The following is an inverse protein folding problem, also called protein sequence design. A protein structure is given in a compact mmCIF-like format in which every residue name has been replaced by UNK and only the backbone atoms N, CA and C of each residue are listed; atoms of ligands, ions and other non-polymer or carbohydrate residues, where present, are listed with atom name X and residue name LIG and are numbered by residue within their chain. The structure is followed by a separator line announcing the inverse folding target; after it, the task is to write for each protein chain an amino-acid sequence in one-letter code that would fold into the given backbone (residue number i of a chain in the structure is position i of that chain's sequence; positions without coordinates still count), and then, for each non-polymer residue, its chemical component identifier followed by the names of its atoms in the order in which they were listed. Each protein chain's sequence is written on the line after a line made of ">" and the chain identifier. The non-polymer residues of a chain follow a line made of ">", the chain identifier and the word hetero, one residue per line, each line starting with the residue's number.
data_IF_685258789455
#
_entry.id   IF_685258789455
#
_cell.length_a   1.000
_cell.length_b   1.000
_cell.length_c   1.000
_cell.angle_alpha   90.00
_cell.angle_beta   90.00
_cell.angle_gamma   90.00
#
_symmetry.space_group_name_H-M   'P 1'
#
loop_
_entity.id
_entity.type
_entity.pdbx_description
1 polymer ?
#
# COMPACT_ATOMS: atom_id res chain seq x y z
N UNK A 1 11.62 -1.90 11.10
CA UNK A 1 12.64 -2.85 10.67
C UNK A 1 13.54 -2.17 9.56
N UNK A 2 14.90 -2.27 9.70
CA UNK A 2 15.60 -1.99 8.42
C UNK A 2 16.72 -3.06 7.77
N UNK A 3 17.12 -2.89 6.80
CA UNK A 3 18.04 -3.68 5.56
C UNK A 3 16.93 -4.45 5.17
N UNK A 4 15.56 -4.57 4.82
CA UNK A 4 14.59 -5.12 3.90
C UNK A 4 15.37 -5.16 2.25
N UNK A 5 15.49 -5.82 1.87
CA UNK A 5 15.82 -5.69 0.38
C UNK A 5 14.56 -5.27 -0.68
N UNK A 6 14.13 -4.58 -1.46
CA UNK A 6 13.36 -4.11 -2.27
C UNK A 6 12.47 -5.31 -2.69
N UNK A 7 11.43 -4.96 -2.27
CA UNK A 7 10.34 -5.68 -2.75
C UNK A 7 10.00 -6.07 -4.23
N UNK A 8 9.39 -7.03 -4.18
CA UNK A 8 9.44 -7.56 -5.65
C UNK A 8 7.83 -8.38 -5.95
N UNK A 9 6.60 -8.24 -6.80
CA UNK A 9 5.82 -9.17 -6.86
C UNK A 9 5.65 -10.39 -6.47
N UNK A 10 5.27 -11.13 -5.65
CA UNK A 10 5.45 -12.40 -5.14
C UNK A 10 6.18 -12.65 -3.93
N UNK A 11 6.53 -11.72 -3.55
CA UNK A 11 7.60 -12.18 -2.13
C UNK A 11 6.82 -12.22 -1.03
N UNK A 12 7.62 -13.11 0.36
CA UNK A 12 6.53 -13.17 1.14
C UNK A 12 6.66 -12.26 2.06
N UNK A 13 6.10 -11.18 2.21
CA UNK A 13 6.55 -10.30 3.69
C UNK A 13 6.95 -10.71 4.45
N UNK A 14 5.91 -11.65 5.12
CA UNK A 14 5.77 -12.37 6.42
C UNK A 14 7.70 -13.01 6.84
N UNK A 15 8.04 -13.89 5.86
CA UNK A 15 9.28 -13.64 6.23
C UNK A 15 10.53 -13.55 6.06
N UNK A 16 10.19 -12.41 5.13
CA UNK A 16 11.17 -10.94 4.89
C UNK A 16 11.45 -10.33 6.39
N UNK A 17 10.21 -10.12 6.84
CA UNK A 17 10.04 -9.39 8.97
C UNK A 17 10.59 -10.39 9.14
N UNK A 18 9.81 -11.77 9.20
CA UNK A 18 10.54 -12.35 10.56
C UNK A 18 12.36 -12.83 10.35
N UNK A 19 12.85 -12.92 9.64
CA UNK A 19 14.47 -12.68 9.22
C UNK A 19 14.79 -11.16 10.17
N UNK A 20 14.33 -10.31 9.67
CA UNK A 20 15.16 -9.22 10.23
C UNK A 20 14.66 -8.55 11.27
N UNK A 21 12.98 -8.68 11.86
CA UNK A 21 12.77 -8.31 13.03
C UNK A 21 13.08 -9.15 14.46
N UNK A 22 13.23 -8.91 15.41
CA UNK A 22 13.39 -9.81 16.88
C UNK A 22 11.65 -9.12 17.44
N UNK A 23 10.58 -10.26 17.45
CA UNK A 23 9.52 -9.69 17.24
C UNK A 23 8.97 -10.55 18.79
N UNK A 24 8.11 -10.21 19.80
CA UNK A 24 7.85 -10.74 20.71
C UNK A 24 5.86 -10.73 20.20
N UNK A 25 5.44 -12.02 21.30
CA UNK A 25 4.13 -12.07 21.44
C UNK A 25 3.34 -10.72 21.86
N UNK A 26 2.56 -10.00 21.49
CA UNK A 26 1.46 -9.21 21.66
C UNK A 26 1.88 -8.18 21.06
N UNK A 27 3.33 -8.22 19.74
CA UNK A 27 3.50 -6.96 19.43
C UNK A 27 2.69 -6.15 18.24
N UNK A 28 2.96 -5.26 17.69
CA UNK A 28 2.09 -4.59 16.35
C UNK A 28 3.01 -4.28 15.34
N UNK A 29 2.96 -4.79 14.27
CA UNK A 29 3.86 -4.59 13.62
C UNK A 29 2.78 -4.27 12.60
N UNK A 30 3.38 -3.20 11.81
CA UNK A 30 2.86 -1.96 11.10
C UNK A 30 3.65 -2.11 9.78
N UNK A 31 2.99 -2.05 8.66
CA UNK A 31 3.64 -2.32 7.58
C UNK A 31 2.37 -1.26 6.09
N UNK A 32 3.59 -0.96 5.22
CA UNK A 32 3.49 0.22 4.43
C UNK A 32 2.81 -0.21 3.47
N UNK A 33 1.36 0.09 3.16
CA UNK A 33 0.37 -0.25 1.68
C UNK A 33 1.60 -0.60 0.40
N UNK A 34 2.56 0.16 -0.02
CA UNK A 34 3.33 0.22 -1.30
C UNK A 34 4.32 -1.23 -1.10
N UNK A 35 4.92 -1.87 0.13
CA UNK A 35 5.33 -3.44 0.41
C UNK A 35 4.11 -4.20 -0.43
N UNK A 36 2.86 -4.18 0.20
CA UNK A 36 2.22 -4.90 0.44
C UNK A 36 1.47 -4.80 -1.17
N UNK A 37 1.48 -3.47 -1.77
CA UNK A 37 1.13 -3.56 -3.41
C UNK A 37 2.02 -4.07 -3.83
N UNK A 38 3.14 -4.21 -3.81
CA UNK A 38 4.34 -4.69 -4.86
C UNK A 38 4.08 -6.44 -4.40
N UNK A 39 4.10 -6.61 -3.28
CA UNK A 39 4.08 -7.88 -3.34
C UNK A 39 3.34 -8.69 -3.80
N UNK A 40 1.93 -8.47 -3.89
CA UNK A 40 0.84 -8.54 -4.26
C UNK A 40 0.41 -8.14 -6.06
N UNK A 41 1.39 -7.44 -6.46
CA UNK A 41 1.73 -7.27 -7.77
C UNK A 41 0.77 -6.16 -8.01
N UNK A 42 0.49 -5.31 -7.14
CA UNK A 42 -0.64 -4.33 -7.81
C UNK A 42 0.42 -2.83 -8.31
N UNK A 43 1.23 -3.42 -9.52
CA UNK A 43 1.66 -2.37 -10.36
C UNK A 43 1.88 -2.02 -11.36
N UNK A 44 1.67 -0.90 -11.85
CA UNK A 44 0.93 -1.29 -13.29
C UNK A 44 1.53 0.22 -14.45
N UNK A 45 2.08 -0.42 -14.91
CA UNK A 45 2.54 0.77 -15.98
C UNK A 45 1.95 1.82 -16.49
N UNK A 46 2.58 2.78 -16.56
CA UNK A 46 1.65 4.27 -17.31
C UNK A 46 1.76 4.38 -18.49
N UNK A 47 0.65 4.76 -19.60
CA UNK A 47 0.89 5.51 -20.49
C UNK A 47 1.51 6.81 -20.56
N UNK A 48 2.39 7.01 -21.11
CA UNK A 48 3.35 8.28 -21.17
C UNK A 48 2.20 9.36 -21.48
N UNK A 49 1.48 8.96 -23.10
CA UNK A 49 0.62 10.50 -23.34
C UNK A 49 -0.77 10.52 -22.33
N UNK A 50 -0.92 9.50 -21.91
CA UNK A 50 -2.35 10.07 -20.47
C UNK A 50 -1.73 10.04 -18.88
N UNK A 51 -0.95 9.50 -18.47
CA UNK A 51 -0.20 9.53 -17.43
C UNK A 51 -1.44 8.95 -16.34
N UNK A 52 -1.30 9.16 -15.35
CA UNK A 52 -2.25 8.33 -14.10
C UNK A 52 -3.48 8.12 -14.29
N UNK A 53 -3.79 9.34 -14.75
CA UNK A 53 -5.52 10.11 -14.62
C UNK A 53 -6.37 8.75 -14.87
N UNK A 54 -6.13 7.83 -15.90
CA UNK A 54 -7.06 6.65 -16.34
C UNK A 54 -7.35 5.72 -14.63
N UNK A 55 -5.96 5.52 -14.74
CA UNK A 55 -6.01 4.99 -13.25
C UNK A 55 -6.28 5.42 -12.09
N UNK A 56 -6.28 6.42 -11.49
CA UNK A 56 -7.44 7.29 -10.55
C UNK A 56 -8.57 7.06 -11.06
N UNK A 57 -9.26 7.36 -12.35
CA UNK A 57 -10.94 7.46 -12.76
C UNK A 57 -11.38 5.73 -12.22
N UNK A 58 -10.38 4.76 -12.54
CA UNK A 58 -10.52 3.33 -12.71
C UNK A 58 -10.54 2.74 -10.90
N UNK A 59 -9.65 3.39 -10.74
CA UNK A 59 -9.81 3.25 -9.20
C UNK A 59 -10.82 3.78 -8.02
N UNK A 60 -11.58 5.04 -8.83
CA UNK A 60 -12.40 5.69 -8.16
C UNK A 60 -13.91 5.49 -8.12
N UNK A 61 -14.62 5.35 -7.22
CA UNK A 61 -15.72 5.18 -7.00
C UNK A 61 -16.78 6.35 -7.50
N UNK A 62 -16.20 7.10 -7.04
CA UNK A 62 -16.61 8.70 -7.12
C UNK A 62 -15.37 9.82 -7.46
N UNK A 63 -15.71 10.92 -7.77
CA UNK A 63 -14.46 12.34 -7.88
C UNK A 63 -15.74 13.44 -7.10
N UNK A 64 -15.09 13.67 -5.71
CA UNK A 64 -15.77 14.68 -5.26
C UNK A 64 -14.99 15.63 -5.65
N UNK A 65 -13.77 16.26 -6.07
CA UNK A 65 -13.55 17.16 -6.39
C UNK A 65 -11.90 17.04 -7.32
N UNK A 66 -11.30 17.87 -8.15
CA UNK A 66 -10.42 18.42 -9.42
C UNK A 66 -9.52 19.33 -9.00
N UNK A 67 -8.64 19.65 -8.62
CA UNK A 67 -7.90 21.05 -8.94
C UNK A 67 -6.80 20.76 -9.22
N UNK A 68 -6.18 21.34 -10.67
CA UNK A 68 -4.94 20.52 -11.67
C UNK A 68 -4.64 19.12 -11.66
N UNK A 69 -3.84 18.57 -11.59
CA UNK A 69 -3.44 17.32 -11.08
C UNK A 69 -4.26 16.54 -10.05
N UNK A 70 -4.21 17.16 -9.06
CA UNK A 70 -5.07 16.64 -7.90
C UNK A 70 -6.55 16.24 -7.81
N UNK A 71 -6.86 14.91 -7.49
CA UNK A 71 -8.33 14.41 -7.53
C UNK A 71 -8.36 14.25 -6.39
N UNK A 72 -9.56 14.44 -5.57
CA UNK A 72 -9.94 14.20 -4.68
C UNK A 72 -11.33 12.58 -4.79
N UNK A 73 -10.89 11.75 -4.84
CA UNK A 73 -11.50 11.02 -4.84
C UNK A 73 -11.77 9.60 -3.69
N UNK A 74 -13.19 8.84 -3.94
CA UNK A 74 -13.40 8.14 -3.01
C UNK A 74 -12.98 6.48 -3.59
N UNK A 75 -12.39 5.67 -3.23
CA UNK A 75 -12.33 4.64 -3.40
C UNK A 75 -13.26 3.62 -3.13
N UNK A 76 -12.86 2.05 -3.54
CA UNK A 76 -13.85 1.10 -3.43
C UNK A 76 -13.70 0.36 -2.19
N UNK A 77 -12.23 1.15 -1.23
CA UNK A 77 -12.33 0.77 -0.22
C UNK A 77 -13.05 1.43 1.39
N UNK A 78 -13.65 2.96 0.18
CA UNK A 78 -14.31 3.96 0.81
C UNK A 78 -13.44 4.65 1.36
N UNK A 79 -12.15 5.02 1.11
CA UNK A 79 -11.15 6.12 1.61
C UNK A 79 -11.58 7.09 0.46
N UNK A 80 -11.59 8.18 1.02
CA UNK A 80 -12.03 9.49 0.75
C UNK A 80 -10.14 10.34 0.58
N UNK A 81 -9.42 10.11 -0.21
CA UNK A 81 -8.18 10.55 -0.50
C UNK A 81 -7.77 10.90 -1.85
N UNK A 82 -6.63 11.65 -2.03
CA UNK A 82 -5.60 11.70 -3.10
C UNK A 82 -5.32 10.66 -4.16
N UNK A 83 -6.06 11.55 -5.14
CA UNK A 83 -5.76 10.57 -6.31
C UNK A 83 -5.91 8.99 -6.25
N UNK A 84 -6.97 8.89 -5.67
CA UNK A 84 -7.65 7.25 -5.59
C UNK A 84 -6.66 5.96 -4.70
N UNK A 85 -5.19 6.89 -4.07
CA UNK A 85 -4.04 6.30 -3.56
C UNK A 85 -3.14 5.38 -4.33
N UNK A 86 -3.24 5.94 -6.35
CA UNK A 86 -2.22 6.00 -6.82
C UNK A 86 -1.13 6.35 -6.40
N UNK A 87 -0.09 5.87 -6.37
CA UNK A 87 1.43 6.42 -5.90
C UNK A 87 2.48 6.16 -6.78
N UNK A 88 2.95 7.33 -7.25
CA UNK A 88 3.95 7.43 -8.30
C UNK A 88 6.03 7.03 -7.81
N UNK A 89 5.50 7.09 -6.19
CA UNK A 89 6.72 7.38 -5.72
C UNK A 89 7.55 5.76 -5.40
N UNK A 90 8.67 6.13 -5.23
CA UNK A 90 9.42 4.57 -5.35
C UNK A 90 8.72 3.14 -5.47
N UNK A 91 8.45 3.31 -7.15
CA UNK A 91 8.39 2.40 -7.74
C UNK A 91 9.57 2.73 -9.51
N UNK A 92 9.41 2.13 -9.95
CA UNK A 92 10.12 2.40 -11.60
C UNK A 92 9.46 3.14 -12.40
N UNK A 93 10.47 4.05 -12.91
CA UNK A 93 9.88 5.40 -14.05
C UNK A 93 9.17 4.66 -14.67
N UNK A 94 7.69 5.55 -14.60
CA UNK A 94 7.11 4.87 -15.50
C UNK A 94 5.71 4.07 -15.22
N UNK A 95 5.76 3.66 -13.94
CA UNK A 95 4.71 2.70 -12.87
C UNK A 95 4.29 3.56 -11.90
N UNK A 96 3.13 3.14 -11.72
CA UNK A 96 2.35 3.45 -10.19
C UNK A 96 2.19 1.84 -9.42
N UNK A 97 1.88 2.34 -8.47
CA UNK A 97 1.22 1.57 -7.48
C UNK A 97 -0.21 1.93 -6.88
N UNK A 98 -0.78 0.97 -7.38
CA UNK A 98 -2.38 0.89 -6.79
C UNK A 98 -2.35 0.43 -5.33
N UNK A 99 -3.27 0.52 -4.22
CA UNK A 99 -3.89 0.08 -3.83
C UNK A 99 -4.18 -1.38 -3.14
N UNK A 100 -3.44 -1.88 -2.31
CA UNK A 100 -4.50 -3.68 -2.45
C UNK A 100 -5.93 -3.83 -2.57
N UNK A 101 -6.02 -4.75 -3.04
CA UNK A 101 -7.52 -4.93 -3.56
C UNK A 101 -8.22 -4.36 -1.97
N UNK A 102 -7.36 -6.06 -0.93
CA UNK A 102 -8.09 -5.68 0.15
C UNK A 102 -7.71 -6.50 1.20
N UNK A 103 -6.62 -4.67 1.74
CA UNK A 103 -5.47 -4.79 2.63
C UNK A 103 -6.21 -5.35 4.08
N UNK A 104 -7.13 -5.72 4.46
CA UNK A 104 -7.27 -6.55 6.02
C UNK A 104 -6.96 -8.20 5.80
N UNK A 105 -7.33 -8.32 4.46
CA UNK A 105 -7.02 -9.78 4.45
C UNK A 105 -5.14 -9.79 3.89
N UNK A 106 -4.69 -8.96 3.24
CA UNK A 106 -3.42 -9.03 3.50
C UNK A 106 -2.47 -8.66 4.73
N UNK A 107 -3.19 -8.15 5.28
CA UNK A 107 -2.77 -7.96 6.60
C UNK A 107 -3.00 -9.28 7.53
N UNK A 108 -3.80 -10.00 7.61
CA UNK A 108 -4.77 -11.02 8.33
C UNK A 108 -3.55 -12.25 7.80
N UNK A 109 -2.80 -12.23 6.22
CA UNK A 109 -1.91 -13.62 5.63
C UNK A 109 -0.71 -13.19 6.04
N UNK A 110 -0.07 -11.80 6.53
CA UNK A 110 0.98 -11.51 6.95
C UNK A 110 1.26 -11.87 8.20
N UNK A 111 0.10 -11.59 9.21
CA UNK A 111 -0.13 -12.11 10.83
C UNK A 111 -0.36 -13.38 10.98
N UNK A 112 -0.59 -14.33 9.78
CA UNK A 112 -0.92 -16.02 10.14
C UNK A 112 0.42 -16.69 9.38
N UNK A 113 0.97 -15.69 8.48
CA UNK A 113 2.32 -16.44 8.41
C UNK A 113 3.38 -16.03 9.06
N UNK A 114 3.33 -14.36 10.10
CA UNK A 114 4.75 -14.69 10.69
C UNK A 114 4.14 -16.08 11.42
N UNK A 115 3.35 -16.20 12.13
CA UNK A 115 2.99 -16.96 13.40
C UNK A 115 3.30 -18.85 13.03
N UNK A 116 3.14 -19.09 11.57
CA UNK A 116 3.96 -20.28 10.70
C UNK A 116 4.58 -20.30 10.85
N UNK A 117 5.39 -19.47 10.67
CA UNK A 117 6.93 -19.36 10.19
C UNK A 117 7.68 -19.10 11.29
N UNK A 118 7.14 -18.47 12.33
CA UNK A 118 8.64 -17.34 13.56
C UNK A 118 7.52 -17.85 14.61
N UNK A 119 6.57 -18.51 14.73
CA UNK A 119 5.47 -18.71 15.96
C UNK A 119 5.49 -17.68 17.04
N UNK A 120 5.19 -16.25 16.02
CA UNK A 120 4.81 -15.23 17.14
C UNK A 120 3.39 -14.93 16.83
N UNK A 121 2.56 -14.59 17.78
CA UNK A 121 1.46 -13.98 17.80
C UNK A 121 1.23 -12.62 17.95
N UNK A 122 1.40 -11.81 16.83
CA UNK A 122 1.14 -10.16 16.97
C UNK A 122 0.27 -10.05 16.26
N UNK A 123 -0.18 -8.91 16.09
CA UNK A 123 -1.43 -7.54 15.40
C UNK A 123 -0.22 -7.35 13.48
N UNK A 124 -0.96 -7.15 12.98
CA UNK A 124 -0.76 -6.44 11.80
C UNK A 124 -1.50 -5.35 11.70
N UNK A 125 -1.21 -4.34 11.24
CA UNK A 125 -1.56 -2.80 10.58
C UNK A 125 -0.99 -2.62 8.94
N UNK A 126 -2.25 -2.29 7.95
CA UNK A 126 -1.48 -1.86 6.63
C UNK A 126 -1.55 -0.74 6.95
N UNK A 127 -0.59 0.56 7.17
CA UNK A 127 -0.34 1.92 6.99
C UNK A 127 -0.52 2.34 5.38
N UNK A 128 -0.96 3.67 5.63
CA UNK A 128 -0.84 5.01 3.89
C UNK A 128 -0.99 5.90 4.35
N UNK A 129 -0.16 6.53 3.47
CA UNK A 129 0.07 7.99 3.46
C UNK A 129 -1.10 8.96 3.44
N UNK A 130 -1.94 9.17 3.40
CA UNK A 130 -3.30 9.96 3.46
C UNK A 130 -2.96 11.74 3.79
N UNK A 131 -3.40 12.52 3.14
CA UNK A 131 -3.23 14.22 3.47
C UNK A 131 -4.46 14.44 4.16
N UNK A 132 -5.01 15.62 4.87
CA UNK A 132 -6.09 15.78 5.54
C UNK A 132 -6.82 16.97 5.83
N UNK A 133 -8.09 17.39 6.16
CA UNK A 133 -8.88 18.80 5.01
C UNK A 133 -8.08 19.58 6.59
N UNK A 134 -7.47 21.05 5.80
CA UNK A 134 -7.92 22.03 6.96
C UNK A 134 -5.85 22.14 7.50
N UNK A 135 -5.33 21.12 6.86
CA UNK A 135 -4.20 21.10 7.37
C UNK A 135 -2.77 21.10 6.56
N UNK A 136 -1.50 21.02 6.82
CA UNK A 136 -0.50 21.05 5.25
C UNK A 136 0.31 20.40 6.23
N UNK A 137 0.78 19.48 5.16
CA UNK A 137 1.64 17.83 5.59
C UNK A 137 0.92 17.06 5.05
N UNK A 138 1.52 15.78 5.39
CA UNK A 138 1.37 14.33 5.19
C UNK A 138 2.32 13.23 6.40
#
# INVERSE_FOLDING_TARGET
>A
VRGLPEVTPGDDLAEMIARMAELADGDVVVVTQKVVSKAEGRLVDLDPEVGHRPLVEAESVRVLRRRGDLVISETTHGFVCANAGVDLSNVAEGTAALLPVAPDRSARRIRDALRHHAGYEVAVVVSDTFGRPWRRGV
#
